data_IF_864598692254
#
_entry.id   IF_864598692254
#
_cell.length_a   1.000
_cell.length_b   1.000
_cell.length_c   1.000
_cell.angle_alpha   90.00
_cell.angle_beta   90.00
_cell.angle_gamma   90.00
#
_symmetry.space_group_name_H-M   'P 1'
#
loop_
_entity.id
_entity.type
_entity.pdbx_description
1 polymer ?
#
# COMPACT_ATOMS: atom_id res chain seq x y z
N UNK A 1 14.46 -28.95 -17.72
CA UNK A 1 12.84 -27.70 -18.58
C UNK A 1 12.88 -26.80 -19.05
N UNK A 2 13.39 -26.32 -20.07
CA UNK A 2 13.35 -24.89 -20.59
C UNK A 2 11.93 -24.43 -20.21
N UNK A 3 11.88 -22.97 -19.05
CA UNK A 3 10.70 -22.28 -19.03
C UNK A 3 10.38 -21.46 -20.23
N UNK A 4 9.58 -21.93 -20.90
CA UNK A 4 8.84 -21.17 -21.79
C UNK A 4 8.01 -20.02 -21.32
N UNK A 5 8.70 -19.10 -20.76
CA UNK A 5 7.91 -17.83 -20.49
C UNK A 5 6.65 -17.45 -21.17
N UNK A 6 5.68 -17.30 -20.43
CA UNK A 6 3.93 -16.96 -21.10
C UNK A 6 4.52 -15.55 -21.16
N UNK A 7 3.45 -15.74 -22.62
CA UNK A 7 3.72 -14.20 -23.81
C UNK A 7 2.93 -14.41 -23.71
N UNK A 8 1.86 -12.72 -23.50
CA UNK A 8 1.16 -12.04 -23.30
C UNK A 8 0.29 -12.02 -24.91
N UNK A 9 -0.22 -12.50 -25.56
CA UNK A 9 -0.47 -12.10 -26.93
C UNK A 9 -1.38 -10.66 -27.45
N UNK A 10 -2.13 -10.39 -26.11
CA UNK A 10 -2.93 -9.24 -26.11
C UNK A 10 -1.98 -7.98 -26.03
N UNK A 11 -1.31 -8.00 -24.46
CA UNK A 11 -0.13 -7.05 -24.77
C UNK A 11 0.45 -6.94 -26.04
N UNK A 12 1.20 -7.85 -26.09
CA UNK A 12 2.04 -7.98 -27.28
C UNK A 12 1.41 -7.21 -28.80
N UNK A 13 0.29 -7.29 -28.93
CA UNK A 13 -0.52 -6.83 -30.15
C UNK A 13 -0.73 -5.21 -29.93
N UNK A 14 -0.94 -4.83 -28.36
CA UNK A 14 -1.65 -3.75 -27.84
C UNK A 14 -2.98 -4.05 -27.96
N UNK A 15 -3.98 -4.65 -27.83
CA UNK A 15 -5.26 -4.83 -27.83
C UNK A 15 -5.87 -5.36 -26.49
N UNK A 16 -6.85 -5.20 -26.10
CA UNK A 16 -7.62 -5.68 -24.66
C UNK A 16 -8.38 -6.94 -25.06
N UNK A 17 -8.33 -8.02 -24.06
CA UNK A 17 -8.87 -9.20 -23.77
C UNK A 17 -10.70 -9.57 -24.81
N UNK A 18 -11.11 -8.53 -24.71
CA UNK A 18 -12.46 -8.02 -25.11
C UNK A 18 -12.39 -7.88 -26.69
N UNK A 19 -11.16 -7.18 -27.29
CA UNK A 19 -11.36 -6.80 -28.51
C UNK A 19 -12.18 -7.87 -29.71
N UNK A 20 -12.61 -6.82 -30.68
CA UNK A 20 -13.02 -7.88 -31.99
C UNK A 20 -11.87 -8.66 -32.86
N UNK A 21 -12.35 -9.02 -33.56
CA UNK A 21 -11.23 -9.58 -34.75
C UNK A 21 -10.99 -9.18 -35.54
N UNK A 22 -11.67 -8.15 -35.58
CA UNK A 22 -11.46 -6.59 -36.78
C UNK A 22 -10.70 -6.16 -36.17
N UNK A 23 -10.34 -5.63 -34.99
CA UNK A 23 -9.68 -5.01 -33.55
C UNK A 23 -8.45 -5.34 -33.94
N UNK A 24 -7.88 -6.91 -33.72
CA UNK A 24 -6.93 -8.03 -34.10
C UNK A 24 -6.24 -7.65 -35.31
N UNK A 25 -7.10 -7.79 -36.42
CA UNK A 25 -6.60 -7.92 -37.66
C UNK A 25 -5.74 -6.67 -37.83
N UNK A 26 -6.41 -5.24 -37.13
CA UNK A 26 -6.04 -3.90 -37.86
C UNK A 26 -4.13 -3.93 -37.00
N UNK A 27 -4.37 -4.37 -35.93
CA UNK A 27 -3.38 -4.22 -34.96
C UNK A 27 -1.95 -4.78 -35.59
N UNK A 28 -2.57 -6.10 -35.89
CA UNK A 28 -1.26 -7.45 -36.68
C UNK A 28 -1.19 -6.57 -37.86
N UNK A 29 -1.72 -6.28 -38.32
CA UNK A 29 -1.34 -5.20 -39.57
C UNK A 29 -0.24 -4.10 -39.32
N UNK A 30 -0.70 -3.22 -38.80
CA UNK A 30 0.56 -2.18 -37.97
C UNK A 30 1.54 -2.77 -36.90
N UNK A 31 1.72 -4.04 -36.59
CA UNK A 31 2.45 -4.59 -35.85
C UNK A 31 3.74 -4.91 -37.03
N UNK A 32 2.81 -5.52 -37.73
CA UNK A 32 3.62 -6.25 -38.78
C UNK A 32 3.85 -5.19 -39.47
N UNK A 33 3.87 -3.93 -40.25
CA UNK A 33 4.00 -3.22 -41.09
C UNK A 33 5.79 -2.15 -40.04
N UNK A 34 5.47 -2.79 -38.96
CA UNK A 34 6.78 -2.17 -38.09
C UNK A 34 8.24 -2.95 -37.85
N UNK A 35 7.64 -4.19 -38.15
CA UNK A 35 8.25 -5.66 -37.59
C UNK A 35 8.76 -6.45 -38.65
N UNK A 36 8.04 -6.05 -40.18
CA UNK A 36 8.73 -7.00 -41.28
C UNK A 36 10.17 -7.26 -41.57
N UNK A 37 10.20 -8.24 -41.78
CA UNK A 37 12.10 -8.51 -41.74
C UNK A 37 12.83 -7.43 -43.28
N UNK A 38 11.57 -6.93 -44.10
CA UNK A 38 12.17 -6.16 -45.18
C UNK A 38 12.74 -4.85 -44.45
N UNK A 39 11.66 -4.30 -43.65
CA UNK A 39 12.84 -3.00 -43.03
C UNK A 39 13.19 -3.21 -42.05
N UNK A 40 13.38 -4.69 -40.99
CA UNK A 40 14.18 -4.46 -39.66
C UNK A 40 15.91 -5.11 -40.53
N UNK A 41 16.36 -5.05 -41.57
CA UNK A 41 16.93 -5.31 -41.94
C UNK A 41 18.03 -6.46 -41.69
N UNK A 42 17.34 -7.92 -41.09
CA UNK A 42 17.93 -8.88 -40.84
C UNK A 42 18.11 -9.18 -39.09
N UNK A 43 17.39 -7.49 -38.15
CA UNK A 43 17.48 -8.11 -36.85
C UNK A 43 16.83 -9.24 -36.10
N UNK A 44 18.01 -10.19 -36.05
CA UNK A 44 17.25 -11.28 -35.04
C UNK A 44 16.33 -11.04 -34.34
N UNK A 45 16.44 -10.62 -33.39
CA UNK A 45 15.64 -9.80 -32.26
C UNK A 45 14.31 -9.24 -32.96
N UNK A 46 14.44 -8.34 -33.79
CA UNK A 46 13.08 -8.08 -34.39
C UNK A 46 12.35 -9.15 -34.98
N UNK A 47 12.98 -9.87 -35.71
CA UNK A 47 12.35 -10.92 -36.27
C UNK A 47 11.62 -12.07 -35.47
N UNK A 48 12.53 -12.48 -34.24
CA UNK A 48 11.80 -13.33 -33.04
C UNK A 48 10.73 -12.67 -32.74
N UNK A 49 10.72 -11.38 -32.84
CA UNK A 49 9.49 -10.18 -32.36
C UNK A 49 8.27 -10.71 -33.10
N UNK A 50 8.27 -10.83 -34.52
CA UNK A 50 7.18 -10.78 -35.66
C UNK A 50 7.16 -12.16 -35.67
N UNK A 51 7.66 -12.94 -35.63
CA UNK A 51 7.42 -14.47 -35.09
C UNK A 51 6.60 -14.42 -34.16
N UNK A 52 6.76 -13.92 -32.70
CA UNK A 52 5.80 -14.08 -31.48
C UNK A 52 4.11 -12.86 -32.47
N UNK A 53 4.44 -12.08 -33.04
CA UNK A 53 3.37 -11.48 -33.37
C UNK A 53 2.50 -12.20 -34.16
N UNK A 54 3.01 -12.99 -35.00
CA UNK A 54 2.45 -13.50 -35.71
C UNK A 54 1.79 -14.90 -35.57
N UNK A 55 2.16 -15.59 -34.48
CA UNK A 55 2.12 -16.67 -33.96
C UNK A 55 0.65 -16.09 -33.08
N UNK A 56 0.76 -14.87 -32.20
CA UNK A 56 -0.50 -14.11 -31.40
C UNK A 56 -1.53 -14.06 -32.37
N UNK A 57 -1.44 -13.44 -33.74
CA UNK A 57 -2.37 -13.37 -34.30
C UNK A 57 -3.27 -14.49 -34.46
N UNK A 58 -2.28 -16.02 -35.08
CA UNK A 58 -3.08 -17.62 -35.44
C UNK A 58 -3.54 -17.84 -34.28
N UNK A 59 -3.50 -18.04 -33.20
CA UNK A 59 -3.76 -18.04 -31.98
C UNK A 59 -5.25 -17.23 -31.44
N UNK A 60 -5.38 -15.75 -31.48
CA UNK A 60 -5.86 -15.05 -31.65
C UNK A 60 -7.65 -14.98 -32.52
N UNK A 61 -7.19 -14.99 -33.89
CA UNK A 61 -8.06 -15.17 -34.75
C UNK A 61 -8.94 -16.53 -34.89
N UNK A 62 -8.44 -17.84 -34.75
CA UNK A 62 -8.96 -18.63 -34.54
C UNK A 62 -9.95 -18.90 -32.91
N UNK A 63 -11.19 -19.15 -32.85
CA UNK A 63 -12.14 -19.11 -32.23
C UNK A 63 -11.77 -20.37 -30.86
N UNK A 64 -11.51 -21.22 -31.44
CA UNK A 64 -11.13 -22.52 -30.27
C UNK A 64 -10.16 -22.34 -29.98
N UNK A 65 -8.66 -21.52 -30.83
CA UNK A 65 -7.22 -21.39 -30.33
C UNK A 65 -7.82 -20.53 -28.96
N UNK A 66 -8.56 -19.38 -29.51
CA UNK A 66 -8.62 -18.19 -28.65
C UNK A 66 -9.33 -18.46 -27.16
N UNK A 67 -10.55 -19.37 -27.03
CA UNK A 67 -10.98 -19.83 -25.62
C UNK A 67 -9.86 -20.64 -25.24
N UNK A 68 -9.40 -21.52 -25.72
CA UNK A 68 -7.92 -22.33 -25.09
C UNK A 68 -6.71 -21.47 -24.62
N UNK A 69 -6.37 -20.46 -25.14
CA UNK A 69 -5.50 -19.11 -24.80
C UNK A 69 -6.34 -18.57 -23.63
N UNK A 70 -7.69 -18.06 -23.48
CA UNK A 70 -7.78 -17.04 -22.42
C UNK A 70 -7.88 -17.67 -21.15
N UNK A 71 -8.68 -18.95 -21.01
CA UNK A 71 -8.76 -20.40 -20.60
C UNK A 71 -7.06 -20.47 -19.44
N UNK A 72 -6.23 -20.59 -20.27
CA UNK A 72 -4.72 -20.31 -19.82
C UNK A 72 -4.40 -19.23 -19.37
N UNK A 73 -4.87 -17.78 -19.83
CA UNK A 73 -4.44 -16.40 -19.95
C UNK A 73 -5.20 -15.96 -17.81
N UNK A 74 -6.33 -16.32 -18.14
CA UNK A 74 -7.29 -16.09 -16.84
C UNK A 74 -6.43 -16.79 -15.90
N UNK A 75 -6.22 -18.51 -16.01
CA UNK A 75 -5.47 -18.40 -14.89
C UNK A 75 -3.67 -18.96 -14.41
N UNK A 76 -3.99 -17.98 -15.61
CA UNK A 76 -1.80 -17.34 -15.11
C UNK A 76 -2.25 -16.12 -14.33
N UNK A 77 -3.65 -15.42 -14.67
CA UNK A 77 -3.81 -13.83 -13.99
C UNK A 77 -3.73 -13.76 -12.73
N UNK A 78 -4.55 -15.61 -12.33
CA UNK A 78 -5.43 -15.88 -10.97
C UNK A 78 -4.41 -15.99 -10.08
N UNK A 79 -3.35 -17.17 -10.49
CA UNK A 79 -2.03 -17.50 -9.73
C UNK A 79 -1.12 -16.27 -9.80
N UNK A 80 -0.53 -15.49 -10.45
CA UNK A 80 -0.14 -13.84 -10.14
C UNK A 80 -0.65 -13.31 -9.11
N UNK A 81 -1.60 -13.04 -9.20
CA UNK A 81 -2.70 -12.22 -8.07
C UNK A 81 -3.07 -13.16 -6.57
N UNK A 82 -2.98 -14.28 -6.57
CA UNK A 82 -2.30 -14.97 -5.66
C UNK A 82 -1.50 -14.99 -4.79
N UNK A 83 -0.37 -15.18 -5.67
CA UNK A 83 1.22 -15.42 -5.49
C UNK A 83 1.47 -13.40 -4.46
N UNK A 84 0.93 -12.26 -5.48
CA UNK A 84 0.93 -11.07 -5.35
C UNK A 84 0.07 -10.79 -3.30
N UNK A 85 -0.53 -11.79 -3.68
CA UNK A 85 -1.28 -11.60 -2.33
C UNK A 85 -0.87 -12.00 -1.21
N UNK A 86 -0.20 -13.39 -1.12
CA UNK A 86 0.52 -14.03 -0.45
C UNK A 86 1.99 -13.35 -0.22
N UNK A 87 2.36 -12.95 -1.07
CA UNK A 87 4.18 -11.94 -0.91
C UNK A 87 3.39 -10.79 0.17
N UNK A 88 2.41 -10.07 0.09
CA UNK A 88 1.98 -8.78 0.68
C UNK A 88 1.53 -9.60 2.16
N UNK A 89 0.96 -10.34 2.30
CA UNK A 89 0.37 -11.12 3.66
C UNK A 89 1.81 -11.34 4.20
N UNK A 90 3.09 -11.87 3.77
CA UNK A 90 3.88 -12.51 4.36
C UNK A 90 5.01 -11.22 4.63
N UNK A 91 5.02 -9.94 4.17
CA UNK A 91 5.74 -9.03 4.45
C UNK A 91 4.89 -8.65 5.58
N UNK A 92 3.67 -8.01 5.57
CA UNK A 92 2.82 -7.67 6.55
C UNK A 92 2.85 -8.12 7.80
N UNK A 93 3.01 -10.11 7.99
CA UNK A 93 2.71 -10.97 9.08
C UNK A 93 4.23 -10.23 9.34
N UNK A 94 5.61 -10.34 8.41
CA UNK A 94 6.79 -10.01 8.69
C UNK A 94 7.37 -8.71 9.75
N UNK A 95 6.51 -7.97 8.93
CA UNK A 95 6.57 -6.79 9.82
C UNK A 95 6.23 -6.62 11.23
N UNK A 96 4.75 -7.34 11.42
CA UNK A 96 4.09 -7.45 12.72
C UNK A 96 5.09 -8.07 13.45
N UNK A 97 5.20 -9.31 13.56
CA UNK A 97 6.25 -9.56 13.91
C UNK A 97 7.56 -9.56 14.46
N UNK A 98 8.21 -8.26 13.56
CA UNK A 98 9.61 -7.60 14.00
C UNK A 98 9.27 -6.22 14.48
N UNK A 99 8.03 -6.33 14.08
CA UNK A 99 7.77 -4.75 15.50
C UNK A 99 7.40 -5.04 16.79
N UNK A 100 7.18 -5.94 17.19
CA UNK A 100 6.97 -6.73 18.11
C UNK A 100 7.69 -7.06 18.78
N UNK A 101 8.84 -8.15 17.91
CA UNK A 101 9.61 -7.81 18.79
C UNK A 101 10.85 -6.98 19.15
N UNK A 102 11.24 -5.92 18.40
CA UNK A 102 11.64 -4.52 18.82
C UNK A 102 10.99 -3.80 19.87
N UNK A 103 9.85 -4.08 19.68
CA UNK A 103 8.96 -3.14 21.25
C UNK A 103 9.34 -4.18 22.87
N UNK A 104 9.20 -5.77 22.35
CA UNK A 104 9.78 -6.26 23.50
C UNK A 104 11.38 -6.22 23.91
N UNK A 105 11.96 -6.03 22.95
CA UNK A 105 13.64 -5.75 22.85
C UNK A 105 13.91 -4.49 23.89
N UNK A 106 13.00 -3.18 23.60
CA UNK A 106 13.61 -2.22 23.90
C UNK A 106 12.91 -1.89 25.56
N UNK A 107 11.66 -2.67 25.83
CA UNK A 107 10.96 -3.32 27.09
C UNK A 107 12.30 -3.61 28.04
N UNK A 108 12.77 -4.84 27.71
CA UNK A 108 13.81 -5.20 27.95
C UNK A 108 15.05 -4.50 28.30
N UNK A 109 15.47 -4.00 27.40
CA UNK A 109 16.91 -3.00 27.48
C UNK A 109 16.41 -1.74 28.09
N UNK A 110 15.38 -1.29 28.36
CA UNK A 110 14.99 -0.01 29.27
C UNK A 110 14.96 0.80 28.36
N UNK A 111 15.56 0.98 27.41
CA UNK A 111 15.60 2.11 26.17
C UNK A 111 13.79 2.69 25.96
N UNK A 112 13.88 3.70 26.84
CA UNK A 112 12.88 5.06 26.59
C UNK A 112 12.79 5.66 25.71
N UNK A 113 12.05 5.89 25.36
CA UNK A 113 11.87 6.78 23.78
C UNK A 113 12.15 8.42 24.25
N UNK A 114 12.62 9.69 23.48
CA UNK A 114 12.69 10.49 24.25
C UNK A 114 11.37 11.29 24.56
N UNK A 115 10.36 11.23 24.00
CA UNK A 115 8.61 11.40 24.44
C UNK A 115 8.91 10.61 25.81
N UNK A 116 9.28 9.58 26.19
CA UNK A 116 9.00 8.81 27.59
C UNK A 116 9.68 9.41 28.42
N UNK A 117 10.91 10.02 28.06
CA UNK A 117 12.46 10.41 28.82
C UNK A 117 11.44 11.34 29.64
N UNK A 118 10.97 12.18 28.58
CA UNK A 118 10.62 13.52 28.97
C UNK A 118 9.28 13.73 29.68
N UNK A 119 8.58 12.60 29.84
CA UNK A 119 7.03 12.28 30.11
C UNK A 119 7.87 12.19 31.93
N UNK A 120 8.86 11.11 32.05
CA UNK A 120 9.45 11.16 33.26
C UNK A 120 10.07 12.00 34.04
N UNK A 121 10.95 13.27 32.93
CA UNK A 121 11.55 14.23 33.51
C UNK A 121 10.41 15.01 33.84
N UNK A 122 9.14 15.32 33.30
CA UNK A 122 8.36 16.12 33.70
C UNK A 122 7.58 15.72 34.69
N UNK A 123 7.13 14.77 35.51
CA UNK A 123 7.14 13.52 36.54
C UNK A 123 7.88 13.84 37.76
N UNK A 124 9.29 13.65 37.42
CA UNK A 124 10.05 14.64 38.53
C UNK A 124 10.26 15.92 39.24
N UNK A 125 10.08 16.73 38.10
CA UNK A 125 9.98 17.91 38.67
C UNK A 125 8.48 18.32 39.61
N UNK A 126 7.69 17.87 39.14
CA UNK A 126 6.34 17.56 39.58
C UNK A 126 6.48 17.15 40.81
N UNK A 127 7.04 15.84 41.22
CA UNK A 127 7.41 15.35 42.43
C UNK A 127 8.18 16.17 43.51
N UNK A 128 9.31 16.96 42.71
CA UNK A 128 10.43 17.69 43.28
C UNK A 128 9.38 19.13 44.49
N UNK A 129 8.52 19.73 42.82
CA UNK A 129 8.10 21.36 43.49
C UNK A 129 6.88 20.60 44.54
N UNK A 130 6.01 18.94 44.41
CA UNK A 130 5.13 18.86 45.62
C UNK A 130 5.93 18.69 46.93
N UNK A 131 7.25 18.23 46.82
CA UNK A 131 7.85 18.24 47.99
C UNK A 131 8.39 19.44 48.78
N UNK A 132 8.62 20.50 47.46
CA UNK A 132 8.94 21.54 48.42
C UNK A 132 7.89 22.77 48.71
N UNK A 133 6.83 22.07 48.10
CA UNK A 133 5.64 22.97 48.77
C UNK A 133 5.08 22.38 49.90
N UNK A 134 5.30 21.08 50.37
CA UNK A 134 4.97 20.49 51.23
C UNK A 134 6.22 20.75 52.90
N UNK A 135 7.17 20.99 52.48
CA UNK A 135 8.05 21.46 53.43
C UNK A 135 7.93 22.91 53.98
N UNK A 136 7.30 23.47 52.87
CA UNK A 136 7.09 25.01 52.51
C UNK A 136 6.01 25.30 53.94
N UNK A 137 5.08 24.33 53.71
CA UNK A 137 4.14 24.22 54.28
C UNK A 137 3.83 24.02 55.67
N UNK A 138 4.97 22.84 56.11
CA UNK A 138 5.61 22.46 57.08
C UNK A 138 6.25 23.60 58.50
N UNK A 139 6.87 24.09 57.35
CA UNK A 139 7.30 25.78 58.21
C UNK A 139 6.50 26.34 58.49
N UNK A 140 5.76 26.93 57.86
CA UNK A 140 4.59 27.95 58.14
C UNK A 140 3.42 27.01 59.05
N UNK A 141 3.47 26.03 59.64
CA UNK A 141 2.61 25.32 60.52
C UNK A 141 1.13 25.21 59.95
N UNK A 142 1.35 24.90 58.72
CA UNK A 142 -0.46 24.84 58.27
C UNK A 142 -0.31 23.64 57.70
N UNK A 143 -1.76 23.00 58.10
CA UNK A 143 -2.12 21.51 58.35
C UNK A 143 -2.28 21.06 56.34
N UNK A 144 -1.85 20.44 56.30
CA UNK A 144 -1.57 19.88 54.97
C UNK A 144 -3.64 19.08 54.86
N UNK A 145 -4.41 19.55 54.24
CA UNK A 145 -5.64 18.99 53.83
C UNK A 145 -5.72 18.40 52.80
N UNK A 146 -5.22 16.74 53.20
CA UNK A 146 -5.28 15.98 52.31
C UNK A 146 -6.48 15.20 51.63
N UNK A 147 -6.87 15.97 50.93
CA UNK A 147 -7.90 15.51 49.94
C UNK A 147 -8.42 16.60 48.77
N UNK A 148 -7.08 16.29 47.91
CA UNK A 148 -7.18 16.89 46.40
C UNK A 148 -7.23 15.30 45.88
N UNK A 149 -8.72 14.66 45.32
CA UNK A 149 -8.61 13.57 44.92
C UNK A 149 -7.84 13.65 43.12
N UNK A 150 -6.81 12.75 42.86
CA UNK A 150 -6.07 13.06 41.84
C UNK A 150 -7.29 13.03 40.88
N UNK A 151 -6.99 14.31 40.20
CA UNK A 151 -7.92 14.13 38.61
C UNK A 151 -7.24 13.23 37.65
N UNK A 152 -8.22 11.99 37.70
CA UNK A 152 -8.02 10.46 36.92
C UNK A 152 -7.74 11.18 35.68
N UNK A 153 -6.81 11.96 34.45
CA UNK A 153 -6.84 12.25 33.76
C UNK A 153 -6.93 10.84 32.60
N UNK A 154 -6.93 9.79 32.87
CA UNK A 154 -7.22 8.19 32.12
C UNK A 154 -8.68 8.62 31.51
N UNK A 155 -9.56 8.99 32.47
CA UNK A 155 -11.31 9.03 32.66
C UNK A 155 -11.59 10.40 30.95
N UNK A 156 -10.82 11.20 30.86
CA UNK A 156 -11.20 12.72 30.14
C UNK A 156 -10.79 12.34 29.37
N UNK A 157 -9.46 11.21 28.99
CA UNK A 157 -9.31 10.66 27.48
C UNK A 157 -10.37 10.65 26.94
N UNK A 158 -11.20 11.52 26.54
CA UNK A 158 -12.35 10.98 25.20
C UNK A 158 -11.94 10.30 24.46
N UNK A 159 -12.35 8.80 24.22
CA UNK A 159 -12.31 8.16 23.03
C UNK A 159 -11.84 9.10 21.70
N UNK A 160 -11.16 9.22 20.95
CA UNK A 160 -11.38 10.52 19.76
C UNK A 160 -12.20 10.07 19.51
N UNK A 161 -13.48 10.96 19.37
CA UNK A 161 -14.79 10.84 18.98
C UNK A 161 -14.36 11.29 17.60
N UNK A 162 -14.55 10.24 16.70
CA UNK A 162 -14.56 10.26 15.11
C UNK A 162 -14.86 11.66 14.50
N UNK A 163 -14.43 12.71 15.00
CA UNK A 163 -14.64 14.32 14.51
C UNK A 163 -13.57 14.62 13.65
N UNK A 164 -12.79 13.86 13.06
CA UNK A 164 -11.60 14.32 12.50
C UNK A 164 -12.16 14.23 10.78
N UNK A 165 -12.68 12.48 10.49
CA UNK A 165 -12.72 12.17 9.17
C UNK A 165 -13.93 12.54 8.03
N UNK A 166 -14.89 12.86 9.04
CA UNK A 166 -16.32 13.40 8.45
C UNK A 166 -16.58 14.48 8.07
N UNK A 167 -15.80 15.36 9.10
CA UNK A 167 -15.83 16.76 8.71
C UNK A 167 -14.73 17.50 7.74
N UNK A 168 -13.52 16.51 7.78
CA UNK A 168 -12.49 16.45 6.64
C UNK A 168 -12.50 16.25 5.44
N UNK A 169 -13.43 15.34 5.20
CA UNK A 169 -14.50 14.92 4.19
C UNK A 169 -15.19 15.71 3.00
N UNK A 170 -16.21 16.28 4.21
CA UNK A 170 -17.17 17.74 4.01
C UNK A 170 -16.36 19.19 3.67
N UNK A 171 -14.88 19.46 4.19
CA UNK A 171 -14.42 20.19 3.51
C UNK A 171 -13.83 20.18 2.30
N UNK A 172 -13.31 18.93 1.88
CA UNK A 172 -12.54 18.86 0.74
C UNK A 172 -13.65 18.62 -0.52
N UNK A 173 -14.94 18.12 0.28
CA UNK A 173 -16.27 17.78 -1.19
C UNK A 173 -16.42 19.48 -1.31
N UNK A 174 -16.51 20.66 -0.46
CA UNK A 174 -16.85 21.72 -0.93
C UNK A 174 -15.78 22.50 -1.39
N UNK A 175 -14.66 22.38 -1.56
CA UNK A 175 -13.53 22.97 -2.21
C UNK A 175 -13.41 22.66 -3.52
N UNK A 176 -13.98 21.40 -3.81
CA UNK A 176 -13.85 20.73 -4.94
C UNK A 176 -14.73 20.97 -5.83
N UNK A 177 -16.22 21.96 -5.20
CA UNK A 177 -17.49 22.38 -6.57
C UNK A 177 -16.95 23.45 -7.15
N UNK A 178 -17.24 23.07 -8.05
CA UNK A 178 -16.55 24.52 -9.13
C UNK A 178 -17.75 25.82 -8.79
N UNK A 179 -17.62 26.60 -8.55
CA UNK A 179 -17.96 28.10 -8.43
C UNK A 179 -18.66 28.67 -9.88
N UNK A 180 -20.21 28.51 -9.69
CA UNK A 180 -20.98 28.71 -10.84
C UNK A 180 -20.77 30.80 -10.74
N UNK A 181 -20.33 30.71 -12.08
CA UNK A 181 -20.25 32.33 -11.88
C UNK A 181 -21.44 32.61 -12.40
N UNK A 182 -22.05 33.13 -11.59
CA UNK A 182 -23.18 34.74 -12.64
C UNK A 182 -22.60 36.00 -11.97
#
# INVERSE_FOLDING_TARGET
MPQTEYVDYYSLLGVEVESDVKTIRRAFQKAALKYHPDKTKGDKKLAELYQLISEARDVLMDEQKREAYNKKHKAMLARKSRRENMDKRQRELTESLLAREEAAKRRRNGEMTEKERLIYRIRQVKLEDEKTIEQMLHEQSIPVVSQVRPLDYSKTLIRPANYGEKTMERLIQAASAPRSVL
#
